data_IF_976309066830
#
_entry.id   IF_976309066830
#
_cell.length_a   1.000
_cell.length_b   1.000
_cell.length_c   1.000
_cell.angle_alpha   90.00
_cell.angle_beta   90.00
_cell.angle_gamma   90.00
#
_symmetry.space_group_name_H-M   'P 1'
#
loop_
_entity.id
_entity.type
_entity.pdbx_description
1 polymer ?
#
# COMPACT_ATOMS: atom_id res chain seq x y z
N UNK A 1 -33.76 -73.48 27.20
CA UNK A 1 -33.41 -72.53 27.25
C UNK A 1 -34.49 -71.05 27.72
N UNK A 2 -33.41 -70.17 28.44
CA UNK A 2 -33.81 -68.87 28.98
C UNK A 2 -34.59 -68.23 28.34
N UNK A 3 -35.59 -66.87 29.17
CA UNK A 3 -36.31 -65.93 28.44
C UNK A 3 -35.49 -64.99 27.60
N UNK A 4 -34.33 -64.54 28.37
CA UNK A 4 -32.96 -63.84 27.49
C UNK A 4 -32.86 -64.36 26.28
N UNK A 5 -32.00 -65.93 26.39
CA UNK A 5 -31.65 -66.31 25.42
C UNK A 5 -33.05 -66.36 23.99
N UNK A 6 -34.07 -66.64 24.25
CA UNK A 6 -35.21 -66.74 23.36
C UNK A 6 -35.10 -64.99 22.85
N UNK A 7 -35.24 -63.96 24.09
CA UNK A 7 -35.13 -62.42 23.21
C UNK A 7 -33.91 -61.69 22.56
N UNK A 8 -32.62 -62.87 22.68
CA UNK A 8 -31.74 -62.31 22.04
C UNK A 8 -31.71 -63.62 20.67
N UNK A 9 -32.21 -64.81 20.61
CA UNK A 9 -32.21 -65.22 19.14
C UNK A 9 -33.33 -65.12 18.58
N UNK A 10 -34.52 -64.13 18.98
CA UNK A 10 -35.89 -63.29 18.18
C UNK A 10 -35.07 -61.72 17.89
N UNK A 11 -34.23 -61.13 18.31
CA UNK A 11 -33.79 -59.94 18.38
C UNK A 11 -32.75 -59.68 16.96
N UNK A 12 -31.57 -60.46 17.10
CA UNK A 12 -30.63 -60.94 16.51
C UNK A 12 -30.08 -61.40 15.53
N UNK A 13 -31.27 -62.32 14.86
CA UNK A 13 -30.86 -63.69 14.24
C UNK A 13 -32.91 -64.25 13.51
N UNK A 14 -32.82 -63.94 12.35
CA UNK A 14 -33.94 -64.11 11.73
C UNK A 14 -34.91 -65.51 12.13
N UNK A 15 -34.42 -65.92 13.07
CA UNK A 15 -35.89 -67.39 13.20
C UNK A 15 -36.87 -66.44 13.57
N UNK A 16 -37.10 -64.80 14.04
CA UNK A 16 -38.46 -64.81 14.74
C UNK A 16 -39.49 -64.74 12.91
N UNK A 17 -38.92 -64.48 11.89
CA UNK A 17 -39.75 -64.85 10.90
C UNK A 17 -40.19 -66.73 10.65
N UNK A 18 -39.25 -67.48 10.90
CA UNK A 18 -39.12 -68.49 10.92
C UNK A 18 -40.01 -68.81 12.16
N UNK A 19 -40.09 -68.81 12.89
CA UNK A 19 -41.28 -68.65 14.09
C UNK A 19 -42.60 -68.43 13.68
N UNK A 20 -42.79 -67.28 13.23
CA UNK A 20 -44.25 -66.65 12.38
C UNK A 20 -44.52 -67.33 11.48
N UNK A 21 -43.66 -68.03 10.81
CA UNK A 21 -44.15 -68.77 9.76
C UNK A 21 -44.73 -70.04 10.37
N UNK A 22 -44.06 -70.95 10.86
CA UNK A 22 -44.32 -72.41 11.56
C UNK A 22 -45.93 -71.92 12.98
N UNK A 23 -46.21 -70.69 13.06
CA UNK A 23 -47.38 -70.56 13.78
C UNK A 23 -48.91 -70.59 12.91
N UNK A 24 -48.41 -70.32 11.97
CA UNK A 24 -49.86 -70.67 10.66
C UNK A 24 -49.59 -71.90 10.47
N UNK A 25 -49.03 -72.81 10.66
CA UNK A 25 -49.23 -74.26 10.72
C UNK A 25 -49.97 -74.85 11.39
N UNK A 26 -50.60 -74.49 12.66
CA UNK A 26 -50.92 -74.93 13.69
C UNK A 26 -52.39 -74.52 14.22
N UNK A 27 -52.50 -73.10 14.09
CA UNK A 27 -54.05 -72.58 14.28
C UNK A 27 -54.71 -71.68 13.17
N UNK A 28 -56.13 -72.10 12.96
CA UNK A 28 -56.77 -71.35 12.10
C UNK A 28 -57.29 -70.02 12.72
N UNK A 29 -56.13 -68.94 12.68
CA UNK A 29 -55.92 -67.29 12.87
C UNK A 29 -55.96 -66.88 11.73
N UNK A 30 -56.47 -65.62 11.14
CA UNK A 30 -56.11 -64.82 10.03
C UNK A 30 -55.11 -63.62 10.21
N UNK A 31 -54.23 -64.66 10.23
CA UNK A 31 -53.02 -63.48 10.96
C UNK A 31 -51.92 -63.40 9.56
N UNK A 32 -51.94 -62.64 8.71
CA UNK A 32 -50.99 -62.68 7.32
C UNK A 32 -49.63 -61.90 7.50
N UNK A 33 -48.40 -63.50 7.40
CA UNK A 33 -47.71 -63.25 8.08
C UNK A 33 -46.26 -62.16 6.87
N UNK A 34 -46.90 -62.35 5.48
CA UNK A 34 -46.52 -61.87 4.51
C UNK A 34 -47.01 -59.87 4.55
N UNK A 35 -48.25 -59.88 5.41
CA UNK A 35 -48.57 -58.39 5.20
C UNK A 35 -47.73 -57.73 6.48
N UNK A 36 -47.54 -59.09 7.64
CA UNK A 36 -46.74 -57.89 8.48
C UNK A 36 -45.29 -58.22 8.57
N UNK A 37 -44.83 -58.45 7.81
CA UNK A 37 -43.24 -58.24 7.24
C UNK A 37 -42.90 -57.35 6.22
N UNK A 38 -43.75 -57.37 5.39
CA UNK A 38 -44.05 -56.09 4.06
C UNK A 38 -44.35 -54.73 5.30
N UNK A 39 -44.90 -55.14 5.81
CA UNK A 39 -45.15 -53.89 7.18
C UNK A 39 -43.95 -53.53 8.15
N UNK A 40 -43.02 -54.44 8.49
CA UNK A 40 -41.91 -54.22 9.19
C UNK A 40 -40.62 -53.63 8.30
N UNK A 41 -40.37 -54.32 7.50
CA UNK A 41 -39.49 -54.02 6.10
C UNK A 41 -40.09 -52.51 5.62
N UNK A 42 -41.42 -51.86 5.29
CA UNK A 42 -41.81 -50.91 4.79
C UNK A 42 -41.69 -49.84 6.01
N UNK A 43 -41.68 -49.89 7.45
CA UNK A 43 -41.95 -49.03 8.43
C UNK A 43 -39.94 -49.06 8.68
N UNK A 44 -39.30 -49.67 8.45
CA UNK A 44 -37.91 -49.97 8.56
C UNK A 44 -37.14 -48.78 7.54
N UNK A 45 -37.55 -49.20 6.39
CA UNK A 45 -36.89 -48.47 5.24
C UNK A 45 -37.62 -47.06 5.13
N UNK A 46 -39.11 -46.90 5.72
CA UNK A 46 -39.63 -45.43 5.85
C UNK A 46 -38.76 -44.45 7.09
N UNK A 47 -38.76 -45.36 8.06
CA UNK A 47 -38.02 -44.62 9.17
C UNK A 47 -36.35 -44.22 8.83
N UNK A 48 -35.31 -44.65 7.61
CA UNK A 48 -34.30 -44.45 7.29
C UNK A 48 -34.44 -43.10 6.43
N UNK A 49 -35.76 -43.42 5.51
CA UNK A 49 -36.12 -42.17 4.56
C UNK A 49 -36.44 -40.74 5.64
N UNK A 50 -37.01 -41.27 6.64
CA UNK A 50 -37.33 -40.14 7.29
C UNK A 50 -36.17 -39.36 7.96
N UNK A 51 -35.20 -40.33 8.21
CA UNK A 51 -34.40 -39.85 9.21
C UNK A 51 -33.58 -38.76 8.11
N UNK A 52 -32.98 -39.44 6.83
CA UNK A 52 -32.63 -38.62 5.92
C UNK A 52 -33.08 -37.60 5.42
N UNK A 53 -34.57 -37.63 5.42
CA UNK A 53 -34.98 -36.60 4.97
C UNK A 53 -35.58 -35.33 6.30
N UNK A 54 -35.59 -35.34 7.78
CA UNK A 54 -35.31 -34.59 8.79
C UNK A 54 -33.80 -33.71 8.61
N UNK A 55 -32.66 -34.50 8.23
CA UNK A 55 -31.81 -34.28 8.08
C UNK A 55 -31.02 -33.16 7.32
N UNK A 56 -32.11 -33.38 6.06
CA UNK A 56 -31.86 -32.26 4.68
C UNK A 56 -32.65 -31.74 4.97
N UNK A 57 -33.91 -31.07 5.73
CA UNK A 57 -34.50 -30.10 6.51
C UNK A 57 -33.63 -29.32 7.43
N UNK A 58 -32.80 -30.44 8.13
CA UNK A 58 -32.12 -29.19 9.12
C UNK A 58 -31.27 -28.72 8.67
N UNK A 59 -30.20 -29.00 7.38
CA UNK A 59 -29.41 -28.59 6.38
C UNK A 59 -29.88 -27.22 5.19
N UNK A 60 -30.74 -27.61 4.81
CA UNK A 60 -31.92 -26.66 4.38
C UNK A 60 -32.06 -25.03 5.22
N UNK A 61 -32.38 -25.70 6.58
CA UNK A 61 -32.56 -24.46 7.29
C UNK A 61 -30.83 -23.69 7.62
N UNK A 62 -30.09 -24.56 7.90
CA UNK A 62 -28.87 -23.82 7.92
C UNK A 62 -28.20 -23.05 6.90
N UNK A 63 -28.48 -23.60 5.82
CA UNK A 63 -27.92 -22.98 4.16
C UNK A 63 -29.43 -21.36 4.12
N UNK A 64 -30.41 -21.80 4.93
CA UNK A 64 -31.08 -20.37 4.76
C UNK A 64 -30.37 -19.04 5.70
N UNK A 65 -30.12 -19.95 6.71
CA UNK A 65 -29.59 -18.75 7.70
C UNK A 65 -28.06 -18.06 7.34
N UNK A 66 -27.48 -19.20 7.01
CA UNK A 66 -25.98 -18.65 6.04
C UNK A 66 -25.93 -17.67 5.23
N UNK A 67 -27.38 -17.77 4.07
CA UNK A 67 -27.75 -16.76 3.08
C UNK A 67 -27.65 -15.62 3.14
N UNK A 68 -28.57 -15.79 4.28
CA UNK A 68 -29.74 -14.41 5.08
C UNK A 68 -28.02 -13.70 5.83
N UNK A 69 -27.11 -14.32 6.69
CA UNK A 69 -26.16 -13.45 6.77
C UNK A 69 -25.10 -13.15 5.61
N UNK A 70 -24.85 -13.65 4.90
CA UNK A 70 -24.29 -13.41 3.67
C UNK A 70 -24.75 -12.31 3.41
N UNK A 71 -25.99 -12.51 2.76
CA UNK A 71 -27.14 -11.13 2.29
C UNK A 71 -26.60 -9.62 3.02
N UNK A 72 -26.83 -10.05 4.42
CA UNK A 72 -26.16 -8.93 4.91
C UNK A 72 -24.70 -8.45 4.93
N UNK A 73 -23.99 -9.40 5.10
CA UNK A 73 -22.79 -9.27 5.16
C UNK A 73 -22.85 -8.23 3.54
N UNK A 74 -23.09 -8.46 2.50
CA UNK A 74 -22.80 -8.30 1.61
C UNK A 74 -23.60 -6.64 0.85
N UNK A 75 -24.78 -6.36 1.89
CA UNK A 75 -24.73 -5.13 2.31
C UNK A 75 -23.89 -4.43 2.75
N UNK A 76 -23.46 -4.55 3.92
CA UNK A 76 -22.17 -3.57 4.18
C UNK A 76 -21.36 -3.18 3.40
N UNK A 77 -20.51 -5.06 3.16
CA UNK A 77 -19.69 -4.52 1.89
C UNK A 77 -19.29 -3.68 0.59
N UNK A 78 -20.78 -3.56 0.63
CA UNK A 78 -21.43 -2.25 -0.44
C UNK A 78 -21.06 -1.11 -0.03
N UNK A 79 -21.84 -0.81 0.83
CA UNK A 79 -21.82 0.55 1.69
C UNK A 79 -20.30 0.74 2.20
N UNK A 80 -19.14 -0.19 2.36
CA UNK A 80 -17.72 0.09 2.81
C UNK A 80 -17.00 0.42 1.53
N UNK A 81 -17.73 0.02 0.42
CA UNK A 81 -17.34 0.35 -1.22
C UNK A 81 -17.42 1.86 -1.22
N UNK A 82 -18.63 1.99 -1.11
CA UNK A 82 -19.23 3.19 -1.08
C UNK A 82 -18.12 4.68 -0.38
N UNK A 83 -18.70 4.24 0.56
CA UNK A 83 -17.64 5.16 1.44
C UNK A 83 -15.76 5.49 1.18
N UNK A 84 -15.51 4.08 0.68
CA UNK A 84 -13.98 4.31 0.29
C UNK A 84 -13.88 4.73 -0.91
N UNK A 85 -14.40 4.72 -1.83
CA UNK A 85 -14.83 5.61 -2.99
C UNK A 85 -14.74 6.97 -2.78
N UNK A 86 -15.55 7.33 -2.11
CA UNK A 86 -15.61 9.01 -1.77
C UNK A 86 -14.30 9.07 -0.71
N UNK A 87 -13.77 8.65 0.10
CA UNK A 87 -12.60 8.86 0.77
C UNK A 87 -11.62 8.73 -0.30
N UNK A 88 -11.15 8.01 -1.39
CA UNK A 88 -10.31 8.01 -2.53
C UNK A 88 -10.34 8.99 -3.23
N UNK A 89 -11.86 10.04 -3.31
CA UNK A 89 -12.14 11.30 -4.54
C UNK A 89 -11.36 11.97 -3.59
N UNK A 90 -11.53 12.03 -2.25
CA UNK A 90 -11.52 13.40 -1.19
C UNK A 90 -10.06 12.90 -1.16
N UNK A 91 -9.01 12.02 -1.44
CA UNK A 91 -7.74 12.17 -0.56
C UNK A 91 -6.57 12.63 -2.17
N UNK A 92 -7.37 11.81 -3.50
CA UNK A 92 -7.13 12.36 -4.62
C UNK A 92 -7.11 14.26 -4.71
N UNK A 93 -8.22 14.75 -3.71
CA UNK A 93 -8.33 16.07 -3.83
C UNK A 93 -6.70 16.65 -3.28
N UNK A 94 -6.72 16.22 -2.13
CA UNK A 94 -5.96 16.60 -1.09
C UNK A 94 -4.78 16.43 -2.01
N UNK A 95 -4.26 15.70 -2.60
CA UNK A 95 -2.59 15.51 -3.27
C UNK A 95 -2.50 15.98 -3.97
N UNK A 96 -3.79 16.61 -4.99
CA UNK A 96 -3.60 17.67 -6.00
C UNK A 96 -3.43 19.09 -5.19
N UNK A 97 -4.25 19.12 -4.33
CA UNK A 97 -3.99 20.44 -3.48
C UNK A 97 -2.21 20.68 -3.01
N UNK A 98 -1.94 19.90 -2.27
CA UNK A 98 -0.22 19.81 -1.90
C UNK A 98 0.76 19.42 -2.76
N UNK A 99 0.11 18.85 -3.90
CA UNK A 99 1.15 19.25 -5.10
C UNK A 99 1.21 20.63 -5.52
N UNK A 100 0.03 21.55 -5.66
CA UNK A 100 0.60 22.48 -5.79
C UNK A 100 1.18 23.66 -5.28
N UNK A 101 0.61 22.94 -3.97
CA UNK A 101 1.78 23.67 -2.12
C UNK A 101 3.25 23.90 -3.13
N UNK A 102 3.64 22.30 -3.01
CA UNK A 102 4.84 21.95 -3.01
C UNK A 102 5.45 22.55 -4.34
N UNK A 103 4.93 22.88 -5.03
CA UNK A 103 5.49 23.72 -6.39
C UNK A 103 5.46 25.06 -6.07
N UNK A 104 4.46 25.90 -5.21
CA UNK A 104 4.78 27.01 -4.74
C UNK A 104 5.79 27.06 -3.86
N UNK A 105 6.48 26.30 -3.25
CA UNK A 105 6.94 26.34 -2.14
C UNK A 105 8.78 25.87 -3.07
N UNK A 106 8.96 25.48 -4.03
CA UNK A 106 10.03 25.08 -4.99
C UNK A 106 10.27 26.27 -5.41
N UNK A 107 9.56 27.24 -6.22
CA UNK A 107 9.86 28.50 -6.59
C UNK A 107 10.36 29.43 -5.36
N UNK A 108 10.01 29.40 -4.48
CA UNK A 108 9.97 30.66 -3.00
C UNK A 108 11.23 30.13 -2.82
N UNK A 109 11.82 28.94 -2.80
CA UNK A 109 13.07 28.45 -2.37
C UNK A 109 14.10 28.54 -2.87
N UNK A 110 13.79 28.41 -4.54
CA UNK A 110 14.41 29.40 -5.89
C UNK A 110 14.66 30.62 -5.52
N UNK A 111 13.93 31.30 -5.69
CA UNK A 111 14.01 32.73 -5.41
C UNK A 111 14.61 33.22 -4.29
N UNK A 112 14.37 32.69 -3.15
CA UNK A 112 15.57 32.89 -2.13
C UNK A 112 17.39 32.50 -1.88
N UNK A 113 17.00 31.34 -3.17
CA UNK A 113 18.40 30.96 -3.01
C UNK A 113 19.21 32.01 -3.70
N UNK A 114 18.71 32.58 -5.01
CA UNK A 114 19.25 33.48 -6.07
C UNK A 114 19.42 34.85 -4.79
N UNK A 115 18.03 35.17 -3.83
CA UNK A 115 18.86 36.25 -3.09
C UNK A 115 19.68 36.19 -1.79
N UNK A 116 19.91 35.08 -1.77
CA UNK A 116 21.25 34.31 -1.22
C UNK A 116 22.46 35.08 -1.75
N UNK A 117 22.63 34.35 -2.42
CA UNK A 117 23.54 34.17 -4.06
C UNK A 117 24.06 35.74 -4.09
N UNK A 118 23.17 36.49 -4.63
CA UNK A 118 22.51 38.31 -5.05
C UNK A 118 23.71 38.81 -3.64
N UNK A 119 23.11 38.53 -2.15
CA UNK A 119 23.57 39.36 -0.89
C UNK A 119 25.18 38.95 -1.00
N UNK A 120 25.58 37.48 -1.38
CA UNK A 120 26.96 37.41 -1.25
C UNK A 120 28.20 37.80 -2.39
N UNK A 121 27.24 37.98 -3.48
CA UNK A 121 28.00 38.87 -4.68
C UNK A 121 28.58 39.82 -4.58
N UNK A 122 27.28 40.70 -3.61
CA UNK A 122 27.78 42.18 -3.73
C UNK A 122 28.31 43.09 -2.32
N UNK A 123 28.67 41.39 -1.40
CA UNK A 123 29.16 41.90 -0.66
C UNK A 123 30.59 41.93 -0.79
N UNK A 124 30.98 40.70 -1.41
CA UNK A 124 32.10 40.49 -2.14
C UNK A 124 32.32 41.33 -2.73
N UNK A 125 31.92 41.71 -3.46
CA UNK A 125 32.15 43.33 -4.63
C UNK A 125 32.57 44.35 -3.58
N UNK A 126 31.88 44.59 -2.37
CA UNK A 126 32.02 45.73 -1.88
C UNK A 126 33.49 45.18 -0.96
N UNK A 127 33.81 44.30 -0.83
CA UNK A 127 35.08 43.48 -0.20
C UNK A 127 36.57 43.65 -1.37
N UNK A 128 36.36 43.99 -2.58
CA UNK A 128 36.87 44.23 -3.39
C UNK A 128 37.42 45.67 -3.18
N UNK A 129 36.29 46.14 -3.51
CA UNK A 129 36.56 47.69 -3.66
C UNK A 129 37.36 48.21 -2.35
N UNK A 130 36.80 47.27 -1.41
CA UNK A 130 37.89 48.06 -0.16
C UNK A 130 38.83 47.42 0.14
N UNK A 131 39.54 46.92 -1.14
CA UNK A 131 41.03 46.38 -0.71
C UNK A 131 41.45 45.24 0.05
N UNK A 132 40.15 44.13 0.05
CA UNK A 132 40.87 43.52 1.60
C UNK A 132 40.98 42.65 0.57
N UNK A 133 42.11 41.76 0.84
CA UNK A 133 42.76 40.40 0.20
C UNK A 133 41.66 39.03 0.55
N UNK A 134 41.87 38.31 -0.26
CA UNK A 134 41.06 36.85 -0.59
C UNK A 134 42.16 36.21 -1.05
N UNK A 135 41.73 34.58 -0.53
CA UNK A 135 42.47 33.05 -1.21
C UNK A 135 41.33 32.58 -2.23
N UNK A 136 42.06 32.02 -2.83
CA UNK A 136 41.63 31.49 -4.41
C UNK A 136 40.51 30.47 -3.75
N UNK A 137 40.28 29.83 -2.63
CA UNK A 137 39.54 29.10 -2.88
C UNK A 137 37.62 30.01 -2.42
N UNK A 138 37.97 31.28 -1.37
CA UNK A 138 36.77 32.40 -1.10
C UNK A 138 36.39 32.81 -2.66
N UNK A 139 37.55 32.89 -4.01
CA UNK A 139 37.01 33.47 -5.48
C UNK A 139 35.81 32.73 -5.99
N UNK A 140 36.79 30.96 -5.89
CA UNK A 140 35.75 29.76 -6.66
C UNK A 140 34.37 29.62 -5.89
N UNK A 141 34.48 30.18 -4.11
CA UNK A 141 32.66 30.38 -3.73
C UNK A 141 32.00 31.14 -4.53
N UNK A 142 32.33 32.41 -4.68
CA UNK A 142 31.80 33.23 -5.30
C UNK A 142 31.31 33.22 -6.61
N UNK A 143 32.64 32.69 -7.38
CA UNK A 143 32.15 33.06 -8.96
C UNK A 143 30.79 31.45 -9.08
N UNK A 144 31.23 30.09 -7.97
CA UNK A 144 29.88 29.70 -8.07
C UNK A 144 28.75 30.05 -7.67
N UNK A 145 28.64 31.29 -7.10
CA UNK A 145 27.52 31.57 -6.68
C UNK A 145 26.91 32.58 -8.04
N UNK A 146 28.45 33.17 -8.32
CA UNK A 146 27.88 34.26 -9.60
C UNK A 146 26.43 33.53 -10.93
N UNK A 147 27.73 32.01 -10.94
CA UNK A 147 26.96 31.33 -12.00
C UNK A 147 25.85 30.90 -12.05
N UNK A 148 25.83 30.11 -10.61
CA UNK A 148 24.35 30.06 -10.11
C UNK A 148 23.12 30.91 -10.31
N UNK A 149 22.90 32.12 -9.72
CA UNK A 149 22.92 33.44 -9.96
C UNK A 149 22.36 34.03 -10.94
N UNK A 150 23.43 34.18 -12.36
CA UNK A 150 23.27 34.27 -13.67
C UNK A 150 22.19 32.79 -14.29
N UNK A 151 22.21 31.93 -14.34
CA UNK A 151 21.01 31.12 -14.51
C UNK A 151 20.00 30.91 -14.03
N UNK A 152 19.88 31.48 -12.75
CA UNK A 152 18.53 31.49 -12.06
C UNK A 152 18.13 32.98 -12.65
N UNK A 153 18.69 34.28 -12.92
CA UNK A 153 17.96 35.04 -13.54
C UNK A 153 17.87 35.17 -15.02
N UNK A 154 18.68 34.03 -15.95
CA UNK A 154 18.44 33.66 -17.16
C UNK A 154 17.12 32.57 -17.04
N UNK A 155 16.34 31.95 -16.40
CA UNK A 155 15.45 30.84 -16.02
C UNK A 155 14.02 32.06 -16.12
N UNK A 156 14.36 32.99 -15.28
CA UNK A 156 13.60 34.02 -14.94
C UNK A 156 13.59 35.39 -15.02
N UNK A 157 13.25 35.54 -16.43
CA UNK A 157 13.46 36.81 -17.12
C UNK A 157 12.61 38.24 -16.47
N UNK A 158 11.67 37.71 -15.63
CA UNK A 158 10.61 38.55 -14.79
C UNK A 158 11.77 39.17 -12.70
N UNK A 159 12.36 38.16 -12.65
CA UNK A 159 13.54 38.38 -11.75
C UNK A 159 14.41 39.58 -11.84
N UNK A 160 14.63 40.79 -10.87
CA UNK A 160 15.33 41.89 -11.14
C UNK A 160 16.65 41.31 -10.49
N UNK A 161 17.51 41.76 -12.26
CA UNK A 161 19.00 41.53 -11.85
C UNK A 161 20.20 42.87 -11.79
N UNK A 162 19.43 43.73 -12.17
CA UNK A 162 19.85 45.50 -12.50
C UNK A 162 21.31 45.50 -11.45
N UNK A 163 21.31 45.19 -9.74
CA UNK A 163 21.81 45.49 -9.24
C UNK A 163 23.24 44.67 -9.15
N UNK A 164 22.99 43.11 -9.61
CA UNK A 164 24.36 42.51 -9.17
C UNK A 164 25.37 42.23 -10.14
N UNK A 165 25.00 42.76 -11.67
CA UNK A 165 25.38 42.80 -13.04
C UNK A 165 26.91 43.19 -12.87
N UNK A 166 26.76 44.49 -12.26
CA UNK A 166 28.32 45.21 -12.46
C UNK A 166 29.13 44.34 -11.35
N UNK A 167 29.13 44.18 -10.39
CA UNK A 167 29.68 43.08 -9.32
C UNK A 167 30.07 42.18 -9.93
N UNK A 168 29.53 41.69 -10.40
CA UNK A 168 29.51 39.63 -10.94
C UNK A 168 30.77 40.33 -11.89
N UNK A 169 30.61 41.34 -12.48
CA UNK A 169 31.72 41.51 -14.06
C UNK A 169 32.95 41.83 -13.36
N UNK A 170 33.17 43.04 -12.04
CA UNK A 170 34.00 43.53 -11.39
C UNK A 170 35.00 42.26 -10.16
N UNK A 171 33.96 41.12 -10.20
CA UNK A 171 34.76 39.81 -9.82
C UNK A 171 35.31 38.97 -10.25
N UNK A 172 34.48 38.71 -11.41
CA UNK A 172 34.99 37.69 -12.53
C UNK A 172 36.35 38.18 -12.83
N UNK A 173 36.49 39.79 -13.26
CA UNK A 173 37.65 40.83 -13.68
C UNK A 173 39.00 40.18 -12.17
N UNK A 174 38.30 40.77 -11.36
CA UNK A 174 39.37 40.67 -10.34
C UNK A 174 40.17 39.23 -9.85
N UNK A 175 39.31 37.95 -9.85
CA UNK A 175 39.40 36.91 -10.04
C UNK A 175 40.58 36.62 -11.10
N UNK A 176 40.63 37.12 -12.60
CA UNK A 176 41.59 36.89 -13.48
C UNK A 176 42.67 37.28 -13.67
N UNK A 177 42.83 38.83 -12.82
CA UNK A 177 44.19 39.34 -12.52
C UNK A 177 44.86 38.93 -11.35
N UNK A 178 43.88 38.09 -10.04
CA UNK A 178 44.87 37.48 -8.99
C UNK A 178 45.47 36.29 -9.42
N UNK A 179 44.81 35.75 -10.55
CA UNK A 179 45.37 34.22 -11.01
C UNK A 179 46.94 34.57 -12.04
N UNK A 180 46.79 36.20 -12.64
CA UNK A 180 47.18 36.18 -13.38
C UNK A 180 49.23 36.57 -12.53
N UNK A 181 48.62 37.14 -11.06
CA UNK A 181 49.59 37.77 -10.30
C UNK A 181 50.70 36.81 -9.83
N UNK A 182 49.87 35.43 -9.78
CA UNK A 182 50.00 33.92 -9.06
C UNK A 182 51.21 33.62 -10.10
N UNK A 183 50.89 33.31 -11.09
CA UNK A 183 51.23 32.57 -12.35
C UNK A 183 52.73 33.39 -12.24
N UNK A 184 52.76 34.46 -12.58
CA UNK A 184 54.06 35.39 -12.51
C UNK A 184 55.02 35.26 -11.96
N UNK A 185 54.93 35.16 -10.29
CA UNK A 185 55.39 35.05 -8.88
C UNK A 185 56.05 33.53 -8.91
N UNK A 186 55.26 32.52 -9.42
CA UNK A 186 55.59 31.32 -9.73
C UNK A 186 56.67 31.33 -10.94
N UNK A 187 56.44 31.62 -11.93
CA UNK A 187 58.01 31.59 -12.74
C UNK A 187 59.13 32.57 -12.48
N UNK A 188 59.07 33.42 -11.55
CA UNK A 188 60.01 33.98 -10.86
C UNK A 188 60.55 33.00 -10.16
N UNK A 189 60.44 32.77 -8.70
CA UNK A 189 60.24 31.77 -7.99
C UNK A 189 61.25 30.88 -8.72
N UNK A 190 60.70 29.89 -9.76
CA UNK A 190 61.21 28.82 -10.65
C UNK A 190 62.52 29.67 -11.10
N UNK A 191 63.06 30.69 -11.65
CA UNK A 191 63.91 31.22 -11.99
C UNK A 191 64.75 31.67 -11.17
N UNK A 192 64.54 31.90 -9.98
CA UNK A 192 65.55 32.17 -9.02
C UNK A 192 66.19 31.51 -8.58
N UNK A 193 65.55 30.26 -8.54
CA UNK A 193 66.26 28.73 -7.75
C UNK A 193 66.91 27.93 -8.53
N UNK A 194 67.14 28.49 -9.77
CA UNK A 194 67.95 28.05 -11.31
C UNK A 194 69.15 29.13 -11.67
N UNK A 195 69.30 29.62 -11.04
CA UNK A 195 70.52 30.86 -10.74
C UNK A 195 71.13 30.60 -9.76
N UNK A 196 71.01 29.99 -8.69
CA UNK A 196 71.90 29.64 -7.64
C UNK A 196 71.83 28.32 -7.29
#
# INVERSE_FOLDING_TARGET
MDLLQLKDLLSNSGWGLIILLTLIQIAPIKINPWGALLKFLGKAMNAELNEKMDGFKGDLQGIKKDVATLQTDVTSLKDDVTTLKSDVVTMKNDINGVGGKVDKLRYTVDENEAKQARVRILRFSDEILNNIPHGDEHYAEILRCCDSYEEYCMAHPTFKNSVAVNSIDEIKKSYEEHRQKRSFLEQNSLNNQKEN
#
